data_IF_203385833371
#
_entry.id   IF_203385833371
#
_cell.length_a   1.000
_cell.length_b   1.000
_cell.length_c   1.000
_cell.angle_alpha   90.00
_cell.angle_beta   90.00
_cell.angle_gamma   90.00
#
_symmetry.space_group_name_H-M   'P 1'
#
loop_
_entity.id
_entity.type
_entity.pdbx_description
1 polymer ?
#
# COMPACT_ATOMS: atom_id res chain seq x y z
N UNK A 1 20.16 4.65 22.48
CA UNK A 1 19.84 3.79 21.73
C UNK A 1 20.55 4.25 19.85
N UNK A 2 20.90 3.22 19.73
CA UNK A 2 21.63 4.17 17.89
C UNK A 2 20.27 3.49 17.40
N UNK A 3 19.66 3.91 16.47
CA UNK A 3 18.68 3.78 15.50
C UNK A 3 19.60 2.79 14.65
N UNK A 4 18.93 1.89 14.26
CA UNK A 4 19.06 1.02 13.29
C UNK A 4 18.44 1.33 11.51
N UNK A 5 19.11 1.51 10.69
CA UNK A 5 18.13 1.91 9.27
C UNK A 5 18.92 0.86 8.05
N UNK A 6 17.76 0.53 7.55
CA UNK A 6 18.08 0.21 6.26
C UNK A 6 17.37 0.58 4.81
N UNK A 7 18.28 0.80 3.86
CA UNK A 7 17.68 1.70 2.37
C UNK A 7 17.37 0.90 1.01
N UNK A 8 17.27 -0.24 1.90
CA UNK A 8 17.22 -1.32 0.38
C UNK A 8 16.10 -0.89 -0.43
N UNK A 9 15.75 -1.68 -1.79
CA UNK A 9 14.59 -1.43 -2.25
C UNK A 9 13.51 -2.56 -2.04
N UNK A 10 12.58 -2.70 -1.88
CA UNK A 10 11.19 -4.10 -1.57
C UNK A 10 10.55 -3.60 -2.68
N UNK A 11 9.52 -4.98 -2.60
CA UNK A 11 8.95 -5.22 -3.71
C UNK A 11 6.84 -4.46 -3.28
N UNK A 12 6.43 -4.28 -3.57
CA UNK A 12 4.95 -3.56 -3.50
C UNK A 12 4.45 -4.24 -4.62
N UNK A 13 3.07 -4.53 -3.81
CA UNK A 13 1.90 -5.22 -4.95
C UNK A 13 0.69 -3.91 -4.27
N UNK A 14 -0.32 -3.53 -5.60
CA UNK A 14 -1.73 -3.14 -5.25
C UNK A 14 -2.55 -3.91 -5.67
N UNK A 15 -3.57 -4.19 -4.37
CA UNK A 15 -4.75 -5.01 -5.65
C UNK A 15 -5.79 -3.78 -5.13
N UNK A 16 -6.56 -4.00 -6.12
CA UNK A 16 -8.34 -3.19 -5.59
C UNK A 16 -8.79 -3.96 -5.17
N UNK A 17 -9.51 -3.51 -3.99
CA UNK A 17 -10.71 -4.15 -3.04
C UNK A 17 -12.57 -3.35 -3.05
N UNK A 18 -13.50 -4.19 -2.75
CA UNK A 18 -14.35 -3.36 -2.81
C UNK A 18 -14.29 -2.66 -1.71
N UNK A 19 -15.15 -1.17 -2.71
CA UNK A 19 -15.20 0.02 -1.69
C UNK A 19 -15.92 -0.13 -0.15
N UNK A 20 -15.57 0.50 0.66
CA UNK A 20 -15.92 0.11 2.06
C UNK A 20 -17.46 1.11 2.31
N UNK A 21 -18.25 0.46 3.16
CA UNK A 21 -19.61 1.63 3.41
C UNK A 21 -19.61 2.94 3.73
N UNK A 22 -18.09 2.96 4.47
CA UNK A 22 -17.65 4.68 4.65
C UNK A 22 -16.84 5.73 3.48
N UNK A 23 -16.76 4.95 2.13
CA UNK A 23 -16.00 5.09 1.09
C UNK A 23 -17.32 5.06 -0.03
N UNK A 24 -18.33 4.99 0.00
CA UNK A 24 -19.86 4.72 -0.89
C UNK A 24 -19.92 6.36 -1.03
N UNK A 25 -20.38 6.67 -1.85
CA UNK A 25 -20.32 7.82 -2.41
C UNK A 25 -19.32 9.28 -2.61
N UNK A 26 -17.93 8.82 -1.97
CA UNK A 26 -16.98 9.90 -1.35
C UNK A 26 -15.47 9.81 -2.68
N UNK A 27 -15.78 9.42 -3.61
CA UNK A 27 -14.42 9.47 -4.53
C UNK A 27 -12.99 9.04 -3.65
N UNK A 28 -13.17 7.71 -2.76
CA UNK A 28 -12.37 6.94 -2.36
C UNK A 28 -12.18 5.38 -3.02
N UNK A 29 -11.19 5.33 -3.68
CA UNK A 29 -10.88 3.93 -3.06
C UNK A 29 -10.16 3.44 -2.33
N UNK A 30 -10.60 1.78 -2.43
CA UNK A 30 -9.31 1.17 -1.26
C UNK A 30 -8.54 -0.26 -2.14
N UNK A 31 -7.33 -0.65 -1.78
CA UNK A 31 -6.56 -1.38 -2.38
C UNK A 31 -5.64 -1.67 -0.58
N UNK A 32 -5.44 -3.33 -1.04
CA UNK A 32 -4.78 -3.72 -0.09
C UNK A 32 -2.92 -3.68 -0.63
N UNK A 33 -1.84 -3.37 0.38
CA UNK A 33 -0.63 -3.29 0.25
C UNK A 33 -0.01 -4.56 0.56
N UNK A 34 0.77 -5.43 0.12
CA UNK A 34 1.65 -6.36 0.42
C UNK A 34 2.67 -5.82 -0.42
N UNK A 35 3.69 -5.70 0.94
CA UNK A 35 5.33 -5.34 1.01
C UNK A 35 6.18 -6.47 1.13
N UNK A 36 7.05 -6.90 0.33
CA UNK A 36 8.22 -7.52 0.76
C UNK A 36 9.41 -7.06 0.92
N UNK A 37 10.28 -7.13 1.91
CA UNK A 37 11.34 -6.11 2.58
C UNK A 37 12.99 -7.40 1.84
N UNK A 38 13.86 -7.33 1.68
CA UNK A 38 14.93 -7.58 1.51
C UNK A 38 16.04 -7.29 2.25
N UNK A 39 17.56 -8.04 1.75
CA UNK A 39 18.57 -7.85 2.27
C UNK A 39 18.63 -7.64 3.99
N UNK A 40 19.23 -6.83 4.83
CA UNK A 40 19.15 -6.73 6.55
C UNK A 40 18.11 -6.47 7.05
N UNK A 41 16.59 -5.86 6.23
CA UNK A 41 15.28 -6.03 6.63
C UNK A 41 14.61 -7.54 5.69
N UNK A 42 14.51 -8.22 6.39
CA UNK A 42 14.30 -9.35 5.46
C UNK A 42 12.84 -10.02 6.28
N UNK A 43 11.56 -9.24 5.78
CA UNK A 43 10.49 -9.71 6.11
C UNK A 43 9.13 -9.10 5.07
N UNK A 44 8.25 -9.23 5.47
CA UNK A 44 6.12 -9.00 4.71
C UNK A 44 5.60 -8.25 5.55
N UNK A 45 5.22 -7.32 5.11
CA UNK A 45 3.90 -6.47 5.31
C UNK A 45 2.86 -6.77 4.53
N UNK A 46 1.23 -6.81 5.31
CA UNK A 46 0.14 -6.55 4.35
C UNK A 46 -0.24 -5.12 5.22
N UNK A 47 -1.05 -4.27 4.83
CA UNK A 47 -2.18 -3.45 4.80
C UNK A 47 -2.66 -2.80 4.15
N UNK A 48 -3.70 -2.18 4.38
CA UNK A 48 -4.71 -1.59 3.84
C UNK A 48 -4.47 0.34 3.63
N UNK A 49 -4.78 0.57 1.98
CA UNK A 49 -4.90 2.38 1.70
C UNK A 49 -6.35 2.68 1.40
N UNK A 50 -6.40 4.17 2.07
CA UNK A 50 -8.12 4.32 1.52
C UNK A 50 -7.14 5.83 0.58
N UNK A 51 -7.72 6.19 0.06
CA UNK A 51 -6.87 7.60 -0.86
C UNK A 51 -8.02 7.85 -2.21
N UNK A 52 -7.87 9.26 -1.95
CA UNK A 52 -9.01 9.74 -3.24
C UNK A 52 -9.14 9.14 -4.31
N UNK A 53 -10.00 8.72 -5.35
CA UNK A 53 -9.90 8.12 -6.84
C UNK A 53 -9.59 9.52 -7.56
N UNK A 54 -8.44 9.74 -7.98
CA UNK A 54 -8.06 10.77 -9.39
C UNK A 54 -8.69 9.99 -10.60
N UNK A 55 -9.30 9.87 -11.20
CA UNK A 55 -10.20 9.84 -12.88
C UNK A 55 -8.52 9.32 -13.62
N UNK A 56 -7.15 9.78 -13.35
CA UNK A 56 -6.50 9.07 -14.31
C UNK A 56 -5.48 8.42 -13.29
N UNK A 57 -4.52 7.71 -13.75
CA UNK A 57 -3.35 6.86 -12.75
C UNK A 57 -3.41 5.93 -11.69
N UNK A 58 -4.56 4.90 -11.94
CA UNK A 58 -4.91 3.77 -11.14
C UNK A 58 -4.93 2.83 -11.65
N UNK A 59 -4.54 3.02 -13.21
CA UNK A 59 -4.06 1.44 -13.95
C UNK A 59 -2.63 1.85 -15.09
N UNK A 60 -1.47 2.14 -14.76
CA UNK A 60 -0.22 2.27 -15.41
C UNK A 60 0.49 1.63 -14.22
#
# INVERSE_FOLDING_TARGET
>A
MTDQQATEPFEVKLNPEPISSTADGKALGRMSLDKAFHGDLKTTSQSEIVAPILSQRWND
#
